data_IF_252369695309
#
_entry.id   IF_252369695309
#
_cell.length_a   1.000
_cell.length_b   1.000
_cell.length_c   1.000
_cell.angle_alpha   90.00
_cell.angle_beta   90.00
_cell.angle_gamma   90.00
#
_symmetry.space_group_name_H-M   'P 1'
#
loop_
_entity.id
_entity.type
_entity.pdbx_description
1 polymer ?
#
# COMPACT_ATOMS: atom_id res chain seq x y z
N UNK A 1 -11.30 9.19 -36.04
CA UNK A 1 -12.29 9.98 -34.94
C UNK A 1 -11.17 10.97 -34.49
N UNK A 2 -11.33 12.18 -34.25
CA UNK A 2 -10.17 13.08 -34.09
C UNK A 2 -9.39 12.58 -32.86
N UNK A 3 -7.54 12.88 -32.54
CA UNK A 3 -7.00 12.28 -31.17
C UNK A 3 -7.66 13.04 -30.18
N UNK A 4 -8.24 14.16 -30.45
CA UNK A 4 -8.73 14.73 -29.39
C UNK A 4 -10.13 14.04 -28.75
N UNK A 5 -10.65 13.71 -29.25
CA UNK A 5 -12.37 12.97 -29.09
C UNK A 5 -11.47 11.51 -28.19
N UNK A 6 -10.68 10.62 -28.58
CA UNK A 6 -10.14 10.28 -28.10
C UNK A 6 -9.28 10.11 -26.86
N UNK A 7 -9.20 11.18 -26.40
CA UNK A 7 -8.28 11.47 -25.13
C UNK A 7 -9.62 12.24 -24.16
N UNK A 8 -10.38 12.86 -24.81
CA UNK A 8 -11.61 13.64 -23.98
C UNK A 8 -12.11 13.20 -22.81
N UNK A 9 -12.42 11.65 -22.53
CA UNK A 9 -13.23 10.76 -21.44
C UNK A 9 -11.79 10.80 -20.46
N UNK A 10 -10.38 10.64 -20.37
CA UNK A 10 -9.21 10.72 -19.67
C UNK A 10 -9.30 12.52 -19.15
N UNK A 11 -9.57 13.60 -19.54
CA UNK A 11 -9.89 14.69 -19.51
C UNK A 11 -11.04 14.79 -18.60
N UNK A 12 -12.04 14.37 -18.66
CA UNK A 12 -13.59 14.43 -18.05
C UNK A 12 -13.08 13.48 -16.52
N UNK A 13 -12.63 12.78 -16.42
CA UNK A 13 -11.92 11.62 -15.29
C UNK A 13 -11.53 12.54 -14.67
N UNK A 14 -10.28 13.42 -14.69
CA UNK A 14 -9.40 14.15 -13.86
C UNK A 14 -9.90 15.52 -14.25
N UNK A 15 -10.63 16.39 -14.59
CA UNK A 15 -11.62 17.31 -14.23
C UNK A 15 -12.55 17.04 -13.07
N UNK A 16 -13.51 15.83 -12.84
CA UNK A 16 -14.29 15.34 -12.41
C UNK A 16 -13.97 14.93 -10.97
N UNK A 17 -12.39 14.42 -10.77
CA UNK A 17 -11.89 14.21 -9.83
C UNK A 17 -11.31 15.10 -9.33
N UNK A 18 -10.72 16.37 -9.86
CA UNK A 18 -10.19 17.78 -9.43
C UNK A 18 -11.21 18.55 -8.56
N UNK A 19 -12.74 17.93 -9.36
CA UNK A 19 -13.43 18.94 -8.24
C UNK A 19 -14.11 18.17 -7.14
N UNK A 20 -13.34 17.03 -6.88
CA UNK A 20 -13.65 16.45 -5.31
C UNK A 20 -15.30 15.48 -5.26
N UNK A 21 -15.50 15.13 -6.62
CA UNK A 21 -15.70 13.79 -7.09
C UNK A 21 -15.01 12.29 -6.73
N UNK A 22 -15.76 11.15 -5.79
CA UNK A 22 -14.62 10.08 -5.79
C UNK A 22 -14.12 9.64 -7.26
N UNK A 23 -13.23 9.30 -7.03
CA UNK A 23 -12.78 8.79 -8.55
C UNK A 23 -12.91 7.41 -9.54
N UNK A 24 -13.71 6.68 -8.33
CA UNK A 24 -14.64 5.84 -8.77
C UNK A 24 -16.16 6.10 -9.92
N UNK A 25 -17.03 7.33 -8.59
CA UNK A 25 -17.63 7.78 -9.92
C UNK A 25 -16.94 8.57 -11.44
N UNK A 26 -16.11 9.04 -11.20
CA UNK A 26 -15.34 10.01 -11.94
C UNK A 26 -14.57 9.25 -13.61
N UNK A 27 -14.73 8.08 -13.26
CA UNK A 27 -14.04 6.78 -14.33
C UNK A 27 -15.17 6.78 -14.68
N UNK A 28 -16.10 6.01 -13.85
CA UNK A 28 -17.50 5.66 -14.78
C UNK A 28 -18.10 6.26 -15.37
N UNK A 29 -18.38 7.88 -14.92
CA UNK A 29 -19.24 8.62 -15.58
C UNK A 29 -18.61 9.04 -16.72
N UNK A 30 -16.58 9.09 -16.73
CA UNK A 30 -15.99 9.73 -18.20
C UNK A 30 -16.30 8.27 -19.07
N UNK A 31 -16.12 6.78 -18.86
CA UNK A 31 -16.73 6.04 -19.72
C UNK A 31 -18.22 6.07 -20.30
N UNK A 32 -18.84 6.38 -19.14
CA UNK A 32 -20.42 6.57 -19.67
C UNK A 32 -20.46 7.51 -21.17
N UNK A 33 -20.21 8.69 -21.03
CA UNK A 33 -19.88 10.09 -21.48
C UNK A 33 -19.33 9.74 -22.85
N UNK A 34 -18.02 8.54 -22.84
CA UNK A 34 -17.56 8.10 -24.01
C UNK A 34 -18.49 7.24 -25.31
N UNK A 35 -18.96 6.82 -24.68
CA UNK A 35 -20.39 5.40 -25.39
C UNK A 35 -21.38 5.70 -25.17
N UNK A 36 -21.85 6.72 -24.80
CA UNK A 36 -23.19 7.19 -24.56
C UNK A 36 -23.21 8.74 -25.86
N UNK A 37 -21.97 9.13 -25.79
CA UNK A 37 -22.10 10.66 -26.84
C UNK A 37 -21.28 10.31 -27.87
N UNK A 38 -20.47 9.81 -27.73
CA UNK A 38 -18.63 9.99 -28.78
C UNK A 38 -19.07 8.50 -29.69
N UNK A 39 -18.39 7.41 -29.38
CA UNK A 39 -18.97 5.96 -29.95
C UNK A 39 -20.17 5.61 -29.54
N UNK A 40 -21.36 6.18 -30.51
CA UNK A 40 -22.35 5.12 -30.09
C UNK A 40 -23.08 4.10 -30.40
N UNK A 41 -21.81 3.39 -31.78
CA UNK A 41 -22.15 2.03 -32.36
C UNK A 41 -21.87 1.13 -30.94
N UNK A 42 -21.00 1.13 -29.61
CA UNK A 42 -21.62 0.33 -28.45
C UNK A 42 -22.45 0.37 -28.40
N UNK A 43 -23.39 -0.81 -27.60
CA UNK A 43 -24.73 -0.77 -26.68
C UNK A 43 -24.21 -0.19 -25.25
N UNK A 44 -25.31 0.62 -25.05
CA UNK A 44 -24.54 0.75 -23.37
C UNK A 44 -24.45 -0.59 -22.50
N UNK A 45 -25.52 -1.89 -22.72
CA UNK A 45 -25.90 -2.61 -22.32
C UNK A 45 -24.42 -3.25 -21.94
N UNK A 46 -23.45 -3.46 -23.48
CA UNK A 46 -21.60 -3.60 -22.53
C UNK A 46 -21.56 -3.31 -21.48
N UNK A 47 -22.04 -2.00 -21.15
CA UNK A 47 -20.92 -1.37 -20.47
C UNK A 47 -21.31 -1.89 -18.90
N UNK A 48 -22.61 -1.93 -18.77
CA UNK A 48 -23.24 -2.77 -17.44
C UNK A 48 -22.73 -3.86 -17.65
N UNK A 49 -22.89 -4.86 -18.76
CA UNK A 49 -22.16 -6.23 -18.69
C UNK A 49 -21.28 -6.09 -18.01
N UNK A 50 -20.23 -5.26 -18.35
CA UNK A 50 -18.76 -5.31 -17.47
C UNK A 50 -18.63 -4.82 -16.91
N UNK A 51 -19.27 -4.05 -16.22
CA UNK A 51 -19.51 -3.45 -14.77
C UNK A 51 -20.17 -4.88 -13.78
N UNK A 52 -21.02 -5.64 -14.46
CA UNK A 52 -22.07 -6.78 -13.64
C UNK A 52 -20.34 -7.83 -13.19
N UNK A 53 -19.59 -8.52 -14.43
CA UNK A 53 -18.94 -9.37 -14.71
C UNK A 53 -17.22 -9.15 -13.77
N UNK A 54 -16.77 -7.49 -13.48
CA UNK A 54 -16.24 -7.16 -13.22
C UNK A 54 -16.48 -7.88 -10.93
N UNK A 55 -17.87 -7.95 -10.98
CA UNK A 55 -17.79 -7.98 -9.38
C UNK A 55 -17.60 -9.62 -9.70
N UNK A 56 -17.83 -10.61 -10.49
CA UNK A 56 -18.18 -11.82 -10.42
C UNK A 56 -16.36 -12.76 -10.74
N UNK A 57 -15.79 -11.76 -10.16
CA UNK A 57 -14.35 -12.72 -10.13
C UNK A 57 -13.96 -13.14 -9.08
N UNK A 58 -13.95 -14.50 -8.87
CA UNK A 58 -13.45 -15.14 -7.47
C UNK A 58 -11.98 -14.48 -6.85
N UNK A 59 -10.92 -14.25 -7.12
CA UNK A 59 -10.06 -13.80 -6.67
C UNK A 59 -10.59 -13.08 -6.02
N UNK A 60 -11.30 -12.02 -6.05
CA UNK A 60 -11.50 -10.87 -5.95
C UNK A 60 -11.93 -10.70 -4.08
N UNK A 61 -12.46 -12.07 -4.07
CA UNK A 61 -12.68 -12.59 -2.75
C UNK A 61 -12.14 -12.48 -1.34
N UNK A 62 -10.60 -12.99 -2.09
CA UNK A 62 -9.36 -11.94 -1.48
C UNK A 62 -9.72 -10.93 -0.41
N UNK A 63 -10.09 -9.89 -1.15
CA UNK A 63 -9.99 -8.31 -0.55
C UNK A 63 -10.77 -8.49 0.77
N UNK A 64 -12.23 -8.38 0.70
CA UNK A 64 -12.85 -8.59 2.02
C UNK A 64 -12.10 -9.60 3.19
N UNK A 65 -11.65 -10.31 2.42
CA UNK A 65 -11.12 -11.24 3.69
C UNK A 65 -10.11 -10.89 4.10
N UNK A 66 -9.25 -10.40 3.68
CA UNK A 66 -8.14 -9.74 4.43
C UNK A 66 -8.29 -7.98 5.06
N UNK A 67 -9.52 -7.79 4.30
CA UNK A 67 -9.59 -6.46 5.26
C UNK A 67 -10.39 -6.58 6.39
N UNK A 68 -10.66 -8.22 6.60
CA UNK A 68 -11.31 -8.07 8.14
C UNK A 68 -10.45 -8.81 8.65
N UNK A 69 -9.71 -9.37 8.16
CA UNK A 69 -8.27 -9.73 9.14
C UNK A 69 -7.17 -8.61 9.81
N UNK A 70 -7.08 -7.71 8.75
CA UNK A 70 -6.54 -6.64 9.59
C UNK A 70 -7.50 -5.68 10.81
N UNK A 71 -8.91 -5.50 10.10
CA UNK A 71 -9.55 -4.77 11.35
C UNK A 71 -9.45 -5.75 12.19
N UNK A 72 -10.02 -7.26 12.46
CA UNK A 72 -10.01 -8.13 13.84
C UNK A 72 -8.38 -8.14 14.42
N UNK A 73 -7.83 -7.87 13.49
CA UNK A 73 -6.29 -7.83 14.41
C UNK A 73 -5.96 -6.46 14.93
N UNK A 74 -6.66 -5.55 14.41
CA UNK A 74 -6.32 -4.17 15.25
C UNK A 74 -7.07 -3.93 16.31
N UNK A 75 -8.43 -4.88 16.22
CA UNK A 75 -9.43 -4.76 17.97
C UNK A 75 -9.03 -5.55 18.67
N UNK A 76 -8.21 -7.09 18.25
CA UNK A 76 -7.70 -8.08 18.57
C UNK A 76 -6.39 -7.64 20.15
N UNK A 77 -5.85 -6.45 19.86
CA UNK A 77 -4.88 -6.35 20.87
C UNK A 77 -3.67 -6.62 20.22
N UNK A 78 -3.63 -7.04 18.81
CA UNK A 78 -2.27 -7.02 18.25
C UNK A 78 -1.19 -6.02 18.54
N UNK A 79 -1.51 -4.45 17.93
CA UNK A 79 -0.83 -3.89 18.05
C UNK A 79 -0.19 -3.39 19.09
N UNK A 80 -0.33 -3.37 19.93
CA UNK A 80 0.19 -3.06 21.21
C UNK A 80 1.35 -4.51 21.65
N UNK A 81 0.88 -5.89 21.46
CA UNK A 81 2.14 -6.72 21.68
C UNK A 81 3.27 -6.34 20.69
N UNK A 82 2.83 -5.82 19.36
CA UNK A 82 3.64 -5.95 18.31
C UNK A 82 4.88 -4.00 18.93
N UNK A 83 3.93 -3.34 19.20
CA UNK A 83 4.77 -2.30 19.80
C UNK A 83 5.96 -2.89 20.88
N UNK A 84 5.45 -3.40 21.84
CA UNK A 84 6.47 -3.90 22.80
C UNK A 84 7.38 -4.68 22.41
N UNK A 85 7.03 -5.48 21.13
CA UNK A 85 8.39 -5.98 20.58
C UNK A 85 8.97 -5.18 19.81
N UNK A 86 8.50 -4.43 19.13
CA UNK A 86 9.58 -3.14 18.41
C UNK A 86 10.13 -2.04 19.28
N UNK A 87 9.63 -2.08 20.30
CA UNK A 87 10.35 -1.23 21.94
C UNK A 87 11.52 -2.05 22.25
N UNK A 88 11.49 -3.55 22.47
CA UNK A 88 12.43 -4.45 22.70
C UNK A 88 13.51 -4.55 21.93
N UNK A 89 13.49 -4.11 20.55
CA UNK A 89 14.33 -4.38 19.90
C UNK A 89 14.97 -3.07 18.89
N UNK A 90 14.12 -2.19 18.86
CA UNK A 90 15.18 -0.53 18.43
C UNK A 90 14.33 0.57 19.80
N UNK A 91 14.42 0.50 20.96
CA UNK A 91 13.64 1.35 21.72
C UNK A 91 15.32 1.74 22.15
N UNK A 92 16.07 1.10 22.53
CA UNK A 92 17.69 1.73 22.91
C UNK A 92 18.61 2.24 22.03
N UNK A 93 18.33 2.64 20.49
CA UNK A 93 18.46 3.40 19.56
C UNK A 93 18.09 4.87 19.66
N UNK A 94 18.82 5.96 18.56
CA UNK A 94 18.73 7.21 18.90
C UNK A 94 17.54 7.64 18.82
N UNK A 95 16.61 8.44 18.69
CA UNK A 95 15.43 8.65 18.66
C UNK A 95 14.30 7.57 18.22
N UNK A 96 14.57 6.69 19.99
CA UNK A 96 14.32 5.34 20.17
C UNK A 96 12.34 5.23 19.49
N UNK A 97 11.89 6.14 20.27
CA UNK A 97 9.73 6.31 19.54
C UNK A 97 10.18 6.53 17.95
N UNK A 98 10.58 7.31 17.52
CA UNK A 98 10.88 7.22 16.06
C UNK A 98 11.60 5.68 15.56
N UNK A 99 12.17 5.23 15.96
CA UNK A 99 12.32 4.04 15.65
C UNK A 99 11.52 2.78 16.04
N UNK A 100 10.46 3.00 16.97
CA UNK A 100 9.58 2.04 17.35
C UNK A 100 8.66 2.27 16.15
N UNK A 101 7.91 3.62 16.01
CA UNK A 101 7.41 3.88 14.53
C UNK A 101 7.56 3.10 13.52
N UNK A 102 8.70 3.40 13.16
CA UNK A 102 8.86 2.35 11.45
C UNK A 102 9.00 1.12 11.76
N UNK A 103 9.39 -0.03 12.82
CA UNK A 103 9.42 -0.77 13.17
C UNK A 103 8.12 -1.34 13.31
N UNK A 104 7.14 -0.89 13.74
CA UNK A 104 6.15 -1.24 14.15
C UNK A 104 5.47 -1.27 12.54
N UNK A 105 5.51 0.07 11.88
CA UNK A 105 4.48 0.17 10.58
C UNK A 105 5.03 -1.36 9.75
N UNK A 106 6.20 -1.86 9.93
CA UNK A 106 6.78 -2.83 9.20
C UNK A 106 5.83 -3.87 9.27
N UNK A 107 6.02 -4.21 10.82
CA UNK A 107 5.27 -5.32 11.48
C UNK A 107 3.84 -5.14 11.33
N UNK A 108 3.51 -4.00 10.97
CA UNK A 108 1.72 -4.07 11.14
C UNK A 108 1.30 -4.03 9.70
N UNK A 109 2.39 -3.96 8.67
CA UNK A 109 1.68 -4.58 7.26
C UNK A 109 1.45 -6.25 6.93
N UNK A 110 2.03 -6.91 7.90
CA UNK A 110 0.97 -8.52 8.11
C UNK A 110 0.22 -8.32 8.86
N UNK A 111 -0.63 -7.43 9.10
CA UNK A 111 -2.16 -7.27 9.93
C UNK A 111 -2.67 -6.35 9.09
N UNK A 112 -2.57 -5.41 8.79
CA UNK A 112 -3.51 -4.07 8.59
C UNK A 112 -3.11 -3.61 6.81
N UNK A 113 -2.26 -4.28 6.08
CA UNK A 113 -2.39 -3.66 4.72
C UNK A 113 -2.48 -2.70 3.93
N UNK A 114 -2.75 -1.65 5.40
CA UNK A 114 -3.32 -0.23 4.55
C UNK A 114 -2.69 0.60 5.27
N UNK A 115 -1.83 1.51 4.33
CA UNK A 115 -1.05 2.76 4.47
C UNK A 115 -1.90 3.92 5.53
N UNK A 116 -3.36 4.17 4.93
CA UNK A 116 -3.84 5.12 5.27
C UNK A 116 -4.20 4.99 7.03
N UNK A 117 -4.70 3.50 7.10
CA UNK A 117 -5.23 3.03 8.06
C UNK A 117 -4.08 2.98 9.15
N UNK A 118 -3.09 2.32 8.84
CA UNK A 118 -1.77 2.45 9.79
C UNK A 118 -1.50 4.07 10.48
N UNK A 119 -1.17 5.00 9.38
CA UNK A 119 -1.07 6.00 9.73
C UNK A 119 -1.68 6.72 10.52
N UNK A 120 -2.96 6.41 10.06
CA UNK A 120 -4.23 7.16 11.33
C UNK A 120 -3.93 6.01 12.91
N UNK A 121 -4.21 4.97 12.77
CA UNK A 121 -3.13 4.08 14.40
C UNK A 121 -2.77 4.90 14.69
N UNK A 122 -0.84 4.90 14.26
CA UNK A 122 -0.05 5.14 14.77
C UNK A 122 -0.17 6.24 15.35
N UNK A 123 -0.54 7.67 14.70
CA UNK A 123 -0.89 9.32 14.67
C UNK A 123 -1.62 9.00 16.44
N UNK A 124 -2.53 8.37 16.49
CA UNK A 124 -3.49 8.57 17.55
C UNK A 124 -2.33 7.74 18.72
N UNK A 125 -1.75 7.12 18.43
CA UNK A 125 -1.03 5.98 19.77
C UNK A 125 0.44 6.68 20.25
N UNK A 126 1.15 6.93 18.95
CA UNK A 126 2.59 7.31 19.05
C UNK A 126 2.84 8.93 19.47
N UNK A 127 2.04 9.75 18.51
CA UNK A 127 2.42 10.87 17.97
C UNK A 127 2.15 11.90 19.23
N UNK A 128 0.97 11.85 20.46
CA UNK A 128 0.90 11.97 21.86
C UNK A 128 2.26 11.22 22.83
N UNK A 129 3.01 10.28 22.70
CA UNK A 129 4.13 10.43 23.50
C UNK A 129 5.22 10.30 22.96
N UNK A 130 5.44 10.70 21.79
CA UNK A 130 6.89 11.53 21.20
C UNK A 130 6.85 12.69 21.44
N UNK A 131 5.78 13.92 21.12
CA UNK A 131 5.69 15.24 22.06
C UNK A 131 5.73 15.12 23.49
N UNK A 132 5.19 14.45 24.04
CA UNK A 132 5.34 14.25 25.80
C UNK A 132 6.98 13.98 25.61
N UNK A 133 7.96 13.39 24.84
CA UNK A 133 9.11 13.28 25.35
C UNK A 133 10.02 14.33 24.59
N UNK A 134 9.51 15.24 24.08
CA UNK A 134 9.80 16.80 23.61
C UNK A 134 10.10 16.56 21.72
N UNK A 135 9.80 15.82 21.10
CA UNK A 135 9.58 15.61 19.50
C UNK A 135 8.86 16.79 18.84
N UNK A 136 9.57 16.69 17.88
CA UNK A 136 8.60 18.01 17.60
C UNK A 136 7.30 17.14 16.69
N UNK A 137 5.75 18.28 16.75
CA UNK A 137 5.23 17.45 16.28
C UNK A 137 4.95 17.37 14.54
N UNK A 138 5.39 18.28 13.73
CA UNK A 138 6.03 17.80 12.73
C UNK A 138 6.29 16.66 12.35
N UNK A 139 7.59 17.02 12.99
CA UNK A 139 8.54 15.73 12.98
C UNK A 139 7.83 14.33 12.92
N UNK A 140 7.01 14.18 14.14
CA UNK A 140 5.93 12.62 14.44
C UNK A 140 5.17 12.77 13.57
N UNK A 141 4.49 13.54 13.01
CA UNK A 141 3.65 13.32 11.95
C UNK A 141 4.10 12.47 10.34
N UNK A 142 5.36 12.74 10.21
CA UNK A 142 6.15 13.26 8.88
C UNK A 142 6.72 11.91 8.89
N UNK A 143 7.45 11.54 10.75
CA UNK A 143 7.88 9.72 10.53
C UNK A 143 6.77 8.74 10.42
N UNK A 144 5.78 8.86 10.86
CA UNK A 144 4.38 8.52 11.02
C UNK A 144 4.42 8.00 9.58
N UNK A 145 3.84 9.18 8.90
CA UNK A 145 2.58 8.97 7.20
C UNK A 145 4.23 8.13 6.20
N UNK A 146 5.56 8.74 6.73
CA UNK A 146 7.05 7.88 5.78
C UNK A 146 6.72 6.42 6.11
N UNK A 147 6.64 5.85 7.74
CA UNK A 147 6.63 4.43 7.82
C UNK A 147 5.66 3.77 7.53
N UNK A 148 4.34 4.47 7.24
CA UNK A 148 2.85 3.63 7.09
C UNK A 148 2.98 3.28 4.98
N UNK A 149 3.93 3.37 4.64
CA UNK A 149 4.23 3.35 3.32
C UNK A 149 5.17 1.74 2.85
N UNK A 150 5.66 1.35 4.21
CA UNK A 150 5.90 0.32 4.02
C UNK A 150 4.94 -0.65 4.52
N UNK A 151 3.89 -0.26 5.25
CA UNK A 151 2.76 -1.15 5.30
C UNK A 151 2.26 -2.35 4.62
N UNK A 152 1.61 -1.33 2.93
CA UNK A 152 1.22 -2.06 2.11
C UNK A 152 2.36 -2.97 1.30
N UNK A 153 3.20 -2.68 1.52
CA UNK A 153 4.54 -3.92 1.11
C UNK A 153 4.65 -4.92 1.31
N UNK A 154 4.74 -4.87 2.71
CA UNK A 154 4.86 -5.79 3.69
C UNK A 154 3.49 -7.12 3.63
N UNK A 155 3.59 -8.89 3.33
CA UNK A 155 2.36 -9.02 3.42
C UNK A 155 1.63 -9.41 4.35
N UNK A 156 0.29 -9.28 4.36
CA UNK A 156 -0.83 -9.84 3.16
C UNK A 156 -1.55 -8.26 2.31
N UNK A 157 -0.32 -7.54 1.97
CA UNK A 157 -0.80 -6.04 1.55
C UNK A 157 -2.47 -5.87 -0.01
N UNK A 158 -3.07 -5.25 0.40
CA UNK A 158 -4.54 -4.86 -0.46
C UNK A 158 -3.57 -4.58 -1.63
N UNK A 159 -2.84 -4.11 -1.83
CA UNK A 159 -2.49 -3.46 -3.10
C UNK A 159 -2.03 -4.63 -4.12
N UNK A 160 -1.24 -5.37 -3.59
CA UNK A 160 -0.24 -6.75 -4.11
C UNK A 160 -1.18 -7.46 -4.46
N UNK A 161 -2.14 -7.97 -3.72
CA UNK A 161 -3.45 -8.71 -4.29
C UNK A 161 -4.10 -7.92 -5.41
N UNK A 162 -4.19 -6.56 -5.85
CA UNK A 162 -5.31 -6.07 -6.61
C UNK A 162 -4.47 -5.75 -7.73
N UNK A 163 -3.12 -5.64 -7.39
CA UNK A 163 -1.94 -5.42 -8.64
C UNK A 163 -1.68 -6.83 -9.24
N UNK A 164 -1.85 -8.08 -8.49
CA UNK A 164 -1.44 -9.15 -9.06
C UNK A 164 -2.59 -9.65 -10.07
N UNK A 165 -4.20 -9.18 -9.69
CA UNK A 165 -5.03 -9.78 -10.12
C UNK A 165 -4.74 -9.09 -11.71
N UNK A 166 -5.09 -7.56 -11.12
CA UNK A 166 -5.29 -7.00 -12.75
C UNK A 166 -3.42 -6.83 -13.73
N UNK A 167 -2.50 -7.42 -13.25
CA UNK A 167 -1.23 -7.55 -13.96
C UNK A 167 -1.29 -9.37 -14.52
N UNK A 168 -1.96 -10.05 -13.90
CA UNK A 168 -1.77 -11.48 -14.05
C UNK A 168 -0.81 -11.85 -13.69
N UNK A 169 -0.36 -11.81 -12.41
CA UNK A 169 0.96 -12.04 -11.83
C UNK A 169 0.88 -12.71 -10.57
N UNK A 170 1.22 -13.40 -10.25
CA UNK A 170 1.33 -14.72 -9.00
C UNK A 170 1.09 -13.62 -7.38
N UNK A 171 0.35 -14.03 -7.08
CA UNK A 171 0.09 -12.88 -5.51
C UNK A 171 0.81 -13.45 -4.66
N UNK A 172 1.27 -14.89 -4.63
CA UNK A 172 1.85 -15.23 -3.83
C UNK A 172 3.11 -14.98 -3.97
N UNK A 173 3.84 -14.79 -5.28
CA UNK A 173 4.90 -14.08 -5.82
C UNK A 173 5.18 -12.80 -5.18
N UNK A 174 4.14 -12.17 -5.26
CA UNK A 174 4.07 -10.76 -5.04
C UNK A 174 4.33 -10.36 -3.25
N UNK A 175 3.81 -11.79 -2.66
CA UNK A 175 3.84 -11.36 -1.05
C UNK A 175 5.06 -11.71 -0.86
N UNK A 176 5.65 -12.88 -1.11
CA UNK A 176 7.21 -13.22 -1.12
C UNK A 176 8.11 -12.02 -1.35
N UNK A 177 7.67 -11.44 -2.82
CA UNK A 177 8.77 -10.22 -3.27
C UNK A 177 8.82 -9.28 -2.23
N UNK A 178 7.44 -9.09 -1.63
CA UNK A 178 7.22 -7.88 -1.03
C UNK A 178 8.07 -7.36 0.66
N UNK A 179 8.89 -8.60 1.15
CA UNK A 179 9.13 -8.62 2.22
C UNK A 179 10.76 -7.75 2.40
N UNK A 180 11.56 -8.08 1.27
CA UNK A 180 12.92 -7.16 1.00
C UNK A 180 13.19 -5.77 0.91
N UNK A 181 11.96 -5.22 -0.24
CA UNK A 181 12.10 -4.32 -0.15
C UNK A 181 11.43 -3.07 0.78
N UNK A 182 10.23 -4.11 1.15
CA UNK A 182 9.60 -3.42 2.96
C UNK A 182 10.76 -3.42 3.84
N UNK A 183 12.18 -4.05 3.91
CA UNK A 183 12.70 -4.35 4.88
C UNK A 183 13.65 -3.21 4.85
N UNK A 184 13.84 -2.85 3.21
CA UNK A 184 15.30 -1.77 2.84
C UNK A 184 14.48 -0.67 3.35
N UNK A 185 12.64 -0.63 2.84
CA UNK A 185 12.35 0.86 3.00
C UNK A 185 12.61 1.33 4.82
N UNK A 186 11.97 0.26 5.47
CA UNK A 186 12.26 0.37 6.64
C UNK A 186 13.37 0.38 7.61
N UNK A 187 14.50 -0.26 6.93
CA UNK A 187 16.15 0.44 7.13
C UNK A 187 16.46 1.72 6.53
N UNK A 188 16.04 2.55 5.48
CA UNK A 188 16.27 3.47 5.23
C UNK A 188 15.94 4.63 5.57
N UNK A 189 14.63 4.28 6.33
CA UNK A 189 13.79 5.49 7.22
C UNK A 189 14.51 5.09 8.77
N UNK A 190 14.88 4.03 9.19
CA UNK A 190 15.85 3.93 10.78
C UNK A 190 17.21 4.92 10.08
N UNK A 191 17.62 4.76 9.34
CA UNK A 191 18.90 5.65 9.14
C UNK A 191 18.39 6.82 8.99
N UNK A 192 17.48 7.36 8.43
CA UNK A 192 17.27 8.71 8.42
C UNK A 192 16.54 9.46 9.78
N UNK A 193 16.06 8.51 10.69
CA UNK A 193 15.29 8.57 11.87
C UNK A 193 16.72 8.58 12.70
N UNK A 194 17.90 8.02 12.87
CA UNK A 194 19.01 7.80 13.39
C UNK A 194 20.44 9.43 13.52
N UNK A 195 20.09 9.97 11.68
CA UNK A 195 20.95 11.30 11.63
C UNK A 195 20.23 12.14 12.58
N UNK A 196 18.88 12.42 11.86
CA UNK A 196 17.86 13.47 12.71
C UNK A 196 17.97 13.33 14.28
N UNK A 197 17.90 12.65 14.78
CA UNK A 197 17.55 12.12 16.29
C UNK A 197 19.25 12.70 16.70
N UNK A 198 20.31 12.15 16.03
CA UNK A 198 21.73 12.79 16.56
C UNK A 198 21.71 13.91 16.57
N UNK A 199 21.45 15.06 15.43
CA UNK A 199 21.28 16.31 15.62
C UNK A 199 20.47 16.84 16.25
N UNK A 200 19.52 16.59 16.71
CA UNK A 200 18.24 17.24 17.48
C UNK A 200 18.52 16.65 19.05
N UNK A 201 19.28 15.63 19.14
CA UNK A 201 19.26 15.27 20.68
C UNK A 201 17.78 14.16 21.33
N UNK A 202 17.47 13.47 20.34
CA UNK A 202 16.20 12.87 20.57
C UNK A 202 17.05 11.85 21.31
N UNK A 203 15.79 11.23 22.61
CA UNK A 203 16.41 10.47 23.66
C UNK A 203 16.18 9.17 23.00
N UNK A 204 16.88 7.92 23.29
CA UNK A 204 16.39 6.47 23.39
C UNK A 204 15.15 6.45 23.84
N UNK A 205 14.17 5.30 23.74
CA UNK A 205 13.05 4.97 24.69
C UNK A 205 13.53 4.09 25.65
N UNK A 206 14.17 3.67 25.44
CA UNK A 206 15.09 2.76 26.78
C UNK A 206 16.85 3.03 27.06
N UNK A 207 16.84 3.05 28.35
CA UNK A 207 18.23 3.38 28.69
C UNK A 207 19.49 2.35 28.33
N UNK A 208 19.08 1.04 27.99
CA UNK A 208 19.66 0.04 27.66
C UNK A 208 19.54 -0.83 26.71
N UNK A 209 20.30 -1.62 26.27
CA UNK A 209 19.83 -2.91 24.98
C UNK A 209 18.68 -3.78 25.53
N UNK A 210 17.84 -4.37 25.17
CA UNK A 210 17.00 -5.52 25.99
C UNK A 210 18.00 -6.61 25.79
N UNK A 211 17.79 -7.49 27.09
CA UNK A 211 18.43 -8.56 26.76
C UNK A 211 17.87 -9.83 25.84
N UNK A 212 18.97 -10.64 25.32
CA UNK A 212 18.29 -11.83 24.55
C UNK A 212 16.99 -12.29 24.98
N UNK A 213 17.15 -12.60 26.47
CA UNK A 213 16.12 -13.20 27.18
C UNK A 213 14.78 -12.10 26.91
N UNK A 214 14.59 -10.88 26.81
CA UNK A 214 13.84 -10.34 26.91
C UNK A 214 13.07 -9.39 25.70
N UNK A 215 14.17 -10.35 24.51
CA UNK A 215 13.73 -9.99 23.40
C UNK A 215 12.63 -11.33 22.75
N UNK A 216 13.12 -12.27 23.40
CA UNK A 216 12.93 -13.93 23.15
C UNK A 216 11.33 -13.62 23.80
N UNK A 217 10.96 -13.39 25.10
CA UNK A 217 9.86 -13.24 25.75
C UNK A 217 9.26 -12.43 25.30
N UNK A 218 9.34 -11.46 24.72
CA UNK A 218 8.58 -10.23 23.27
C UNK A 218 8.12 -10.82 21.79
N UNK A 219 8.98 -11.63 21.25
CA UNK A 219 8.92 -11.99 20.24
C UNK A 219 8.32 -13.94 20.75
N UNK A 220 8.07 -14.51 21.67
CA UNK A 220 6.83 -15.36 22.15
C UNK A 220 5.64 -14.27 22.48
N UNK A 221 5.27 -13.81 23.10
CA UNK A 221 4.16 -12.80 23.53
C UNK A 221 3.38 -12.71 22.09
N UNK A 222 4.32 -11.90 21.02
CA UNK A 222 3.42 -11.80 19.63
C UNK A 222 4.02 -12.61 18.91
N UNK A 223 4.29 -14.17 19.04
CA UNK A 223 4.40 -15.05 18.26
C UNK A 223 3.37 -15.59 17.63
N UNK A 224 2.01 -15.39 17.64
CA UNK A 224 0.84 -15.74 16.44
C UNK A 224 0.37 -14.40 15.89
N UNK A 225 1.16 -13.71 15.97
CA UNK A 225 0.52 -12.18 15.01
C UNK A 225 2.10 -12.36 13.97
N UNK A 226 3.42 -12.48 14.69
CA UNK A 226 4.55 -12.45 13.46
C UNK A 226 4.06 -13.69 12.52
N UNK A 227 3.60 -14.96 13.16
CA UNK A 227 3.05 -16.25 12.63
C UNK A 227 2.70 -15.88 11.10
N UNK A 228 1.51 -15.34 11.35
CA UNK A 228 0.48 -14.91 10.43
C UNK A 228 0.71 -14.65 8.85
N UNK A 229 1.44 -13.72 8.94
CA UNK A 229 1.79 -13.58 7.56
C UNK A 229 3.20 -14.53 6.83
N UNK A 230 3.67 -15.40 7.94
CA UNK A 230 4.60 -16.02 7.40
C UNK A 230 3.46 -17.60 7.21
N UNK A 231 2.60 -18.00 7.21
CA UNK A 231 1.74 -18.89 7.71
C UNK A 231 1.16 -18.84 6.17
N UNK A 232 0.97 -17.85 5.78
CA UNK A 232 -0.11 -17.33 4.51
C UNK A 232 1.06 -17.77 3.73
N UNK A 233 1.78 -17.52 3.67
CA UNK A 233 2.91 -17.61 2.60
C UNK A 233 3.17 -18.93 2.23
N UNK A 234 3.53 -19.58 3.10
CA UNK A 234 4.11 -20.86 3.24
C UNK A 234 2.51 -22.16 2.98
N UNK A 235 1.42 -21.28 3.25
CA UNK A 235 0.23 -21.82 2.64
C UNK A 235 0.35 -21.96 1.32
N UNK A 236 -0.28 -20.94 1.02
CA UNK A 236 0.33 -20.57 -0.59
C UNK A 236 1.65 -21.27 -1.15
N UNK A 237 2.52 -21.14 -0.86
CA UNK A 237 3.83 -21.98 -1.15
C UNK A 237 3.53 -23.37 -1.70
N UNK A 238 3.18 -24.15 -0.41
CA UNK A 238 2.87 -25.29 -0.63
C UNK A 238 1.21 -25.91 -1.64
N UNK A 239 1.24 -24.58 -2.34
CA UNK A 239 -0.31 -25.56 -2.93
C UNK A 239 -1.55 -25.18 -1.74
N UNK A 240 -1.50 -25.69 -0.71
CA UNK A 240 -2.63 -25.84 0.00
C UNK A 240 -3.97 -24.37 0.40
N UNK A 241 -3.26 -23.62 -0.50
CA UNK A 241 -4.31 -22.18 -0.19
C UNK A 241 -4.16 -21.60 -1.38
N UNK A 242 -5.38 -21.35 -2.20
CA UNK A 242 -5.55 -20.08 -3.19
C UNK A 242 -5.00 -18.63 -2.43
N UNK A 243 -4.92 -17.60 -3.43
CA UNK A 243 -5.09 -16.33 -2.31
C UNK A 243 -6.52 -16.11 -1.55
N UNK A 244 -7.43 -16.48 -2.16
CA UNK A 244 -9.00 -16.54 -1.61
C UNK A 244 -9.07 -17.29 -0.37
N UNK A 245 -8.84 -18.87 -0.43
CA UNK A 245 -8.83 -19.47 1.03
C UNK A 245 -7.74 -18.65 1.76
N UNK A 246 -6.50 -18.14 1.61
CA UNK A 246 -5.68 -17.98 2.49
C UNK A 246 -6.45 -16.53 3.58
N UNK A 247 -6.78 -16.05 2.98
CA UNK A 247 -7.95 -14.76 3.10
C UNK A 247 -8.78 -15.33 4.11
N UNK A 248 -9.85 -16.23 3.81
CA UNK A 248 -10.90 -17.26 4.65
C UNK A 248 -9.89 -17.67 5.81
N UNK A 249 -9.12 -18.61 5.63
CA UNK A 249 -8.43 -19.29 7.17
C UNK A 249 -7.66 -18.23 7.79
N UNK A 250 -7.01 -16.86 7.23
CA UNK A 250 -6.70 -15.91 7.61
C UNK A 250 -7.64 -15.32 8.97
N UNK A 251 -8.84 -14.68 8.39
CA UNK A 251 -10.33 -14.50 9.30
C UNK A 251 -10.37 -15.69 10.65
N UNK A 252 -10.34 -16.67 9.96
CA UNK A 252 -10.82 -18.10 11.04
C UNK A 252 -9.58 -17.77 12.04
N UNK A 253 -8.36 -17.63 11.76
CA UNK A 253 -6.84 -17.29 12.34
C UNK A 253 -6.94 -16.13 13.39
N UNK A 254 -7.38 -15.00 12.88
CA UNK A 254 -7.49 -13.69 13.52
C UNK A 254 -8.71 -13.61 14.84
N UNK A 255 -9.69 -14.36 14.16
CA UNK A 255 -10.90 -14.55 15.63
C UNK A 255 -10.54 -15.30 16.52
N UNK A 256 -9.75 -16.61 16.11
CA UNK A 256 -9.01 -17.53 17.09
C UNK A 256 -7.95 -16.90 18.29
N UNK A 257 -7.45 -16.31 17.27
CA UNK A 257 -5.91 -15.47 18.12
C UNK A 257 -6.79 -14.11 18.75
N UNK A 258 -7.66 -13.59 18.23
CA UNK A 258 -7.75 -12.22 19.07
C UNK A 258 -8.66 -12.82 20.26
N UNK A 259 -9.42 -13.47 19.86
CA UNK A 259 -10.34 -14.00 21.17
C UNK A 259 -9.98 -14.72 22.15
N UNK A 260 -9.27 -15.72 21.74
CA UNK A 260 -8.89 -17.03 22.88
C UNK A 260 -7.21 -16.89 23.44
N UNK A 261 -6.45 -16.63 22.53
CA UNK A 261 -4.91 -16.10 22.28
C UNK A 261 -4.48 -14.83 23.26
N UNK A 262 -5.09 -13.62 22.84
CA UNK A 262 -4.62 -12.43 22.87
C UNK A 262 -6.20 -11.63 23.84
N UNK A 263 -7.23 -12.51 24.09
CA UNK A 263 -8.23 -12.07 24.74
C UNK A 263 -8.60 -10.73 24.43
N UNK A 264 -8.02 -10.27 23.23
CA UNK A 264 -8.40 -8.71 23.05
C UNK A 264 -9.97 -8.31 22.37
N UNK A 265 -10.68 -9.18 21.98
CA UNK A 265 -11.22 -9.39 20.80
C UNK A 265 -12.60 -9.32 21.96
N UNK A 266 -13.45 -8.18 21.96
CA UNK A 266 -14.55 -8.63 22.79
C UNK A 266 -16.03 -8.04 21.82
N UNK A 267 -17.31 -8.38 22.25
CA UNK A 267 -18.56 -8.67 21.64
C UNK A 267 -18.87 -7.03 20.76
N UNK A 268 -18.62 -6.42 21.82
CA UNK A 268 -18.37 -4.91 21.38
C UNK A 268 -17.81 -4.60 20.24
N UNK A 269 -16.62 -5.33 19.55
CA UNK A 269 -15.95 -5.16 18.60
C UNK A 269 -16.53 -5.25 17.10
N UNK A 270 -17.35 -6.49 17.42
CA UNK A 270 -18.12 -7.21 16.25
C UNK A 270 -18.56 -6.01 15.42
N UNK A 271 -19.24 -5.38 15.40
CA UNK A 271 -19.78 -4.27 14.94
C UNK A 271 -19.03 -3.49 14.09
N UNK A 272 -18.14 -2.37 14.85
CA UNK A 272 -17.16 -1.85 13.94
C UNK A 272 -16.11 -2.70 13.29
N UNK A 273 -16.01 -3.62 13.77
CA UNK A 273 -14.80 -4.81 12.35
C UNK A 273 -15.68 -4.93 11.02
N UNK A 274 -16.95 -5.41 10.93
CA UNK A 274 -17.89 -6.19 10.21
C UNK A 274 -18.42 -4.26 8.96
N UNK A 275 -18.38 -2.97 10.00
CA UNK A 275 -18.34 -1.53 9.39
C UNK A 275 -17.20 -1.17 8.16
N UNK A 276 -16.38 -1.63 9.49
CA UNK A 276 -14.94 -1.24 8.58
C UNK A 276 -14.73 -2.39 7.39
N UNK A 277 -15.04 -3.83 7.54
CA UNK A 277 -14.70 -4.63 6.98
C UNK A 277 -15.63 -4.32 5.12
N UNK A 278 -17.09 -4.10 5.29
CA UNK A 278 -17.97 -3.68 4.42
C UNK A 278 -17.61 -2.29 4.13
N UNK A 279 -17.68 -1.60 4.53
CA UNK A 279 -17.08 0.00 4.17
C UNK A 279 -15.60 -0.31 2.98
N UNK A 280 -15.03 -0.81 3.43
CA UNK A 280 -13.80 -0.86 2.63
C UNK A 280 -13.58 -1.89 1.70
N UNK A 281 -14.45 -2.74 1.67
CA UNK A 281 -14.11 -4.07 0.55
C UNK A 281 -15.63 -2.68 -0.49
N UNK A 282 -16.37 -1.83 0.01
CA UNK A 282 -17.30 -1.36 -0.82
C UNK A 282 -16.43 -0.77 -1.33
N UNK A 283 -15.87 0.21 -1.05
CA UNK A 283 -15.04 1.27 -1.76
C UNK A 283 -13.76 0.37 -2.93
N UNK A 284 -12.92 -0.26 -2.37
CA UNK A 284 -12.03 -1.48 -3.14
C UNK A 284 -12.89 -1.79 -4.46
N UNK A 285 -14.39 -2.08 -4.18
CA UNK A 285 -14.42 -2.78 -5.11
C UNK A 285 -15.46 -2.40 -6.20
N UNK A 286 -15.78 -0.66 -5.84
CA UNK A 286 -16.83 -0.08 -6.40
C UNK A 286 -15.17 0.73 -7.68
N UNK A 287 -14.25 0.96 -6.98
CA UNK A 287 -13.07 1.59 -7.99
C UNK A 287 -12.90 0.42 -8.83
N UNK A 288 -12.71 -1.03 -8.74
CA UNK A 288 -12.24 -2.39 -9.50
C UNK A 288 -13.44 -2.02 -10.75
N UNK A 289 -14.59 -1.72 -10.51
CA UNK A 289 -15.56 -1.80 -10.73
C UNK A 289 -15.63 -0.78 -12.02
N UNK A 290 -15.72 -0.04 -11.62
CA UNK A 290 -15.83 1.53 -12.70
C UNK A 290 -14.23 1.35 -13.59
N UNK A 291 -13.45 1.05 -13.04
CA UNK A 291 -11.82 1.21 -13.48
C UNK A 291 -12.14 0.50 -14.85
N UNK A 292 -12.44 -1.24 -14.57
CA UNK A 292 -12.71 -2.23 -15.70
C UNK A 292 -13.49 -1.67 -16.80
N UNK A 293 -14.62 -0.69 -16.44
CA UNK A 293 -15.23 0.29 -17.31
C UNK A 293 -14.52 0.69 -17.99
N UNK A 294 -13.66 1.93 -16.92
CA UNK A 294 -13.00 2.90 -18.21
C UNK A 294 -11.76 2.08 -18.10
N UNK A 295 -11.26 0.82 -18.41
CA UNK A 295 -10.46 -0.01 -19.22
C UNK A 295 -10.51 -0.53 -20.03
N UNK A 296 -11.97 -0.74 -20.30
CA UNK A 296 -12.84 -1.22 -21.60
C UNK A 296 -12.30 -0.11 -22.58
N UNK A 297 -12.78 1.36 -22.10
CA UNK A 297 -12.49 2.43 -22.90
C UNK A 297 -11.62 2.32 -23.47
N UNK A 298 -10.66 2.51 -22.67
CA UNK A 298 -9.13 2.72 -22.89
C UNK A 298 -8.64 1.20 -24.22
N UNK A 299 -8.77 0.15 -23.88
CA UNK A 299 -8.53 -0.98 -24.76
C UNK A 299 -9.49 -0.43 -26.28
N UNK A 300 -10.52 -0.05 -26.24
CA UNK A 300 -11.01 0.33 -27.27
C UNK A 300 -10.80 0.94 -28.11
N UNK A 301 -10.02 2.01 -27.72
CA UNK A 301 -9.26 3.20 -28.14
C UNK A 301 -7.62 3.21 -28.60
N UNK A 302 -7.32 1.60 -28.22
CA UNK A 302 -5.75 1.56 -28.23
C UNK A 302 -5.31 2.47 -27.02
N UNK A 303 -5.16 3.47 -26.35
CA UNK A 303 -4.41 4.43 -25.58
C UNK A 303 -3.36 3.41 -25.07
N UNK A 304 -3.52 2.01 -24.51
CA UNK A 304 -2.07 1.18 -23.90
C UNK A 304 -1.28 0.81 -25.10
N UNK A 305 -1.33 1.22 -26.49
CA UNK A 305 -0.55 0.62 -27.87
C UNK A 305 0.33 2.02 -28.06
N UNK A 306 -0.92 2.89 -28.18
CA UNK A 306 -0.26 4.07 -28.09
C UNK A 306 0.93 4.72 -27.31
N UNK A 307 0.68 4.42 -25.92
CA UNK A 307 1.63 4.59 -24.69
C UNK A 307 2.80 3.90 -24.99
N UNK A 308 2.56 2.79 -25.40
CA UNK A 308 3.84 1.84 -25.99
C UNK A 308 4.57 2.48 -26.58
N UNK A 309 3.70 2.71 -27.86
CA UNK A 309 4.69 3.40 -29.26
C UNK A 309 5.55 4.66 -28.79
N UNK A 310 5.10 5.25 -27.76
CA UNK A 310 5.21 6.79 -27.02
C UNK A 310 6.54 6.86 -26.81
N UNK A 311 6.23 5.87 -25.50
CA UNK A 311 7.40 5.28 -24.54
C UNK A 311 8.47 4.40 -25.19
N UNK A 312 8.56 3.99 -26.44
CA UNK A 312 9.65 2.80 -26.95
C UNK A 312 10.21 3.87 -27.62
N UNK A 313 9.32 4.60 -28.45
CA UNK A 313 10.01 5.68 -29.08
C UNK A 313 11.46 7.08 -28.75
N UNK A 314 11.40 7.25 -27.10
CA UNK A 314 12.46 7.82 -26.97
C UNK A 314 13.18 6.83 -25.27
N UNK A 315 12.16 5.74 -24.94
CA UNK A 315 12.92 4.85 -24.39
C UNK A 315 13.80 4.09 -24.87
N UNK A 316 14.84 3.42 -25.13
CA UNK A 316 15.40 2.77 -25.99
C UNK A 316 16.21 1.52 -25.22
N UNK A 317 15.69 1.25 -23.89
CA UNK A 317 15.82 0.12 -23.18
C UNK A 317 15.37 0.35 -21.86
N UNK A 318 15.93 -0.95 -21.44
CA UNK A 318 14.26 -1.07 -19.83
C UNK A 318 14.92 -0.17 -18.94
N UNK A 319 15.77 0.27 -18.86
CA UNK A 319 16.24 0.82 -17.55
C UNK A 319 14.85 2.61 -17.58
N UNK A 320 15.27 3.09 -19.06
CA UNK A 320 14.44 3.84 -19.15
C UNK A 320 13.38 4.34 -19.28
N UNK A 321 12.99 2.80 -19.71
CA UNK A 321 11.22 2.77 -19.51
C UNK A 321 11.17 2.97 -17.90
N UNK A 322 11.62 2.26 -16.90
CA UNK A 322 11.86 1.90 -14.97
C UNK A 322 11.31 3.24 -15.23
N UNK A 323 12.73 4.55 -15.62
CA UNK A 323 12.58 5.59 -15.05
C UNK A 323 11.43 6.51 -15.48
N UNK A 324 11.06 6.65 -16.58
CA UNK A 324 9.91 7.10 -17.34
C UNK A 324 8.47 6.57 -16.32
N UNK A 325 8.38 4.61 -16.20
CA UNK A 325 7.35 4.66 -15.01
C UNK A 325 7.45 5.08 -13.67
N UNK A 326 8.64 5.14 -13.19
CA UNK A 326 9.04 5.69 -11.62
C UNK A 326 8.29 7.06 -11.96
N UNK A 327 8.53 8.18 -12.56
CA UNK A 327 8.00 9.69 -12.19
C UNK A 327 6.59 9.65 -12.75
N UNK A 328 5.74 9.04 -14.08
CA UNK A 328 4.50 8.70 -13.94
C UNK A 328 3.72 8.62 -12.60
N UNK A 329 4.50 6.99 -11.55
CA UNK A 329 4.02 6.59 -11.06
C UNK A 329 3.81 7.58 -9.61
N UNK A 330 4.83 7.70 -9.40
CA UNK A 330 5.16 8.96 -8.23
C UNK A 330 4.09 10.41 -8.61
N UNK A 331 4.30 10.98 -9.77
CA UNK A 331 3.52 12.09 -9.85
C UNK A 331 2.33 11.49 -9.65
N UNK A 332 1.36 10.56 -10.21
CA UNK A 332 0.01 10.40 -9.93
C UNK A 332 -0.43 10.17 -8.15
N UNK A 333 0.69 9.19 -7.98
CA UNK A 333 0.59 8.97 -6.36
C UNK A 333 0.51 10.16 -5.90
N UNK A 334 0.99 11.20 -6.06
CA UNK A 334 1.18 12.29 -5.08
C UNK A 334 -0.50 13.22 -5.34
N UNK A 335 -1.17 12.85 -6.05
CA UNK A 335 -3.16 13.54 -6.14
C UNK A 335 -4.13 12.00 -6.02
N UNK A 336 -3.63 10.57 -6.46
CA UNK A 336 -4.23 9.55 -6.20
C UNK A 336 -3.97 8.92 -4.84
N UNK A 337 -5.19 8.35 -4.35
CA UNK A 337 -4.88 7.55 -3.48
C UNK A 337 -4.38 5.96 -3.73
N UNK A 338 -3.69 5.31 -3.22
CA UNK A 338 -2.75 4.17 -3.81
C UNK A 338 -3.26 2.96 -4.60
N UNK A 339 -4.27 2.70 -3.95
CA UNK A 339 -5.09 1.27 -4.30
C UNK A 339 -5.92 1.61 -5.63
N UNK A 340 -6.65 3.35 -5.81
CA UNK A 340 -6.68 3.79 -7.18
C UNK A 340 -5.74 4.24 -8.56
N UNK A 341 -4.94 4.74 -7.58
CA UNK A 341 -3.76 4.60 -8.31
C UNK A 341 -3.18 3.47 -9.22
N UNK A 342 -3.00 2.62 -8.30
CA UNK A 342 -2.80 1.22 -8.81
C UNK A 342 -3.92 0.44 -9.87
N UNK A 343 -4.86 0.47 -9.47
CA UNK A 343 -6.34 -0.33 -10.58
C UNK A 343 -6.55 0.62 -11.64
N UNK A 344 -6.18 2.24 -11.83
CA UNK A 344 -5.61 2.49 -13.19
C UNK A 344 -4.30 3.04 -13.60
N UNK A 345 -3.68 2.81 -12.84
CA UNK A 345 -2.10 2.76 -14.26
C UNK A 345 -1.72 1.36 -14.37
N UNK A 346 -2.21 0.34 -13.56
CA UNK A 346 -1.52 -0.93 -14.15
C UNK A 346 -2.17 -1.52 -15.34
N UNK A 347 -3.24 -1.81 -15.67
CA UNK A 347 -3.97 -1.94 -16.97
C UNK A 347 -3.21 -1.26 -18.09
N UNK A 348 -2.45 0.27 -17.73
CA UNK A 348 -2.02 0.82 -19.07
C UNK A 348 -0.36 0.61 -19.36
N UNK A 349 0.00 0.23 -18.02
CA UNK A 349 1.74 -0.15 -17.93
C UNK A 349 1.68 -1.52 -18.07
N UNK A 350 1.40 -2.62 -17.20
CA UNK A 350 1.59 -3.67 -17.71
C UNK A 350 2.14 -4.38 -19.01
N UNK A 351 0.97 -3.69 -20.39
CA UNK A 351 1.57 -3.92 -21.70
C UNK A 351 2.79 -3.38 -21.58
N UNK A 352 3.13 -2.14 -21.44
CA UNK A 352 4.76 -1.59 -21.30
C UNK A 352 5.82 -2.38 -21.24
N UNK A 353 5.43 -2.69 -19.70
CA UNK A 353 6.41 -3.47 -18.82
C UNK A 353 6.79 -4.73 -19.68
N UNK A 354 5.68 -5.73 -20.03
CA UNK A 354 5.95 -7.16 -20.44
C UNK A 354 6.58 -6.92 -22.20
N UNK A 355 6.29 -5.57 -22.72
CA UNK A 355 6.99 -4.92 -24.17
C UNK A 355 8.45 -5.07 -23.67
N UNK A 356 9.21 -4.55 -22.65
CA UNK A 356 10.17 -3.98 -22.35
C UNK A 356 11.06 -5.49 -21.86
N UNK A 357 10.21 -6.60 -21.35
CA UNK A 357 10.81 -7.49 -20.92
C UNK A 357 11.29 -7.54 -19.36
N UNK A 358 10.54 -6.74 -18.79
CA UNK A 358 10.45 -6.62 -16.95
C UNK A 358 9.64 -7.43 -16.57
N UNK A 359 9.90 -8.10 -14.95
CA UNK A 359 9.24 -8.90 -14.60
C UNK A 359 8.10 -8.17 -14.04
N UNK A 360 7.02 -9.24 -13.81
CA UNK A 360 5.94 -8.82 -13.42
C UNK A 360 5.80 -8.91 -12.09
N UNK A 361 6.38 -9.47 -11.19
CA UNK A 361 6.03 -9.69 -9.94
C UNK A 361 7.24 -8.55 -9.51
N UNK A 362 8.35 -7.90 -10.02
CA UNK A 362 8.99 -6.93 -9.63
C UNK A 362 8.62 -5.92 -9.97
N UNK A 363 8.27 -5.33 -11.17
CA UNK A 363 7.68 -4.29 -11.45
C UNK A 363 6.36 -3.86 -10.50
N UNK A 364 5.52 -4.97 -10.34
CA UNK A 364 4.66 -4.51 -9.25
C UNK A 364 4.79 -4.40 -7.88
N UNK A 365 6.24 -4.82 -7.17
CA UNK A 365 6.63 -4.32 -5.91
C UNK A 365 6.84 -2.43 -6.10
N UNK A 366 8.00 -2.61 -7.41
CA UNK A 366 7.86 -0.85 -8.01
C UNK A 366 7.13 -0.35 -7.85
N UNK A 367 5.83 -0.50 -8.64
CA UNK A 367 4.72 0.49 -9.04
C UNK A 367 4.15 0.49 -7.48
N UNK A 368 3.98 -0.52 -6.40
CA UNK A 368 3.56 -0.37 -5.15
C UNK A 368 4.19 0.88 -4.03
N UNK A 369 5.42 0.71 -4.29
CA UNK A 369 6.41 1.75 -3.60
C UNK A 369 6.39 2.91 -4.22
N UNK A 370 6.46 2.89 -5.79
CA UNK A 370 5.92 4.56 -6.17
C UNK A 370 4.81 5.18 -5.46
N UNK A 371 3.65 4.40 -5.73
CA UNK A 371 2.56 5.21 -5.18
C UNK A 371 2.26 5.66 -4.09
N UNK A 372 3.00 4.61 -3.28
CA UNK A 372 3.22 4.69 -1.53
C UNK A 372 3.64 5.89 -1.15
N UNK A 373 5.04 5.89 -2.07
CA UNK A 373 5.90 7.29 -1.80
C UNK A 373 4.99 8.67 -2.55
N UNK A 374 4.54 8.15 -3.76
CA UNK A 374 3.55 9.56 -3.77
C UNK A 374 2.34 10.06 -3.20
N UNK A 375 1.94 9.18 -2.15
CA UNK A 375 0.82 9.52 -1.10
C UNK A 375 1.33 9.90 -0.06
N UNK A 376 2.57 10.16 0.18
CA UNK A 376 3.39 10.89 1.30
C UNK A 376 3.45 12.23 0.38
N UNK A 377 3.93 12.75 -0.73
CA UNK A 377 3.98 13.82 -0.84
C UNK A 377 2.92 15.14 -1.24
N UNK A 378 3.52 16.56 -1.62
CA UNK A 378 2.51 17.32 -1.86
C UNK A 378 2.26 17.05 -3.36
N UNK A 379 1.03 17.55 -3.68
CA UNK A 379 0.14 18.34 -3.02
C UNK A 379 -0.84 17.89 -2.35
N UNK A 380 -1.67 16.66 -2.68
CA UNK A 380 -2.34 15.80 -2.07
C UNK A 380 -2.24 14.50 -1.60
N UNK A 381 -1.09 14.33 -1.03
CA UNK A 381 -0.55 12.80 -0.44
C UNK A 381 -1.36 12.63 0.46
N UNK A 382 -2.23 11.46 0.57
CA UNK A 382 -3.41 11.08 1.05
C UNK A 382 -2.92 10.59 2.15
N UNK A 383 -1.74 9.81 2.79
CA UNK A 383 -0.97 10.13 4.16
C UNK A 383 -1.11 10.89 5.07
N UNK A 384 -0.15 12.31 4.36
CA UNK A 384 0.09 13.33 4.56
C UNK A 384 -1.25 13.84 4.79
N UNK A 385 -2.05 14.19 4.20
CA UNK A 385 -3.39 14.75 4.99
C UNK A 385 -4.07 14.12 6.21
N UNK A 386 -3.99 12.76 6.28
CA UNK A 386 -4.62 12.13 6.89
C UNK A 386 -4.01 12.41 8.45
N UNK A 387 -2.18 12.37 8.35
CA UNK A 387 -1.62 12.47 9.46
C UNK A 387 -1.54 14.08 9.98
N UNK A 388 -1.92 14.98 9.08
CA UNK A 388 -1.79 16.27 9.60
C UNK A 388 -3.71 16.65 9.88
N UNK A 389 -4.52 16.08 9.67
CA UNK A 389 -5.80 16.35 10.36
C UNK A 389 -5.60 15.34 11.52
N UNK A 390 -4.88 14.40 11.81
CA UNK A 390 -5.18 13.66 12.72
C UNK A 390 -4.48 14.31 14.28
N UNK A 391 -3.42 14.63 13.44
CA UNK A 391 -2.25 15.41 15.01
C UNK A 391 -2.85 17.11 15.41
N UNK A 392 -3.09 17.32 14.15
CA UNK A 392 -3.54 19.14 13.99
C UNK A 392 -2.06 19.60 13.67
N UNK A 393 -1.14 18.97 13.01
CA UNK A 393 -0.14 19.91 13.00
C UNK A 393 0.09 20.83 11.51
N UNK A 394 0.89 22.04 11.82
CA UNK A 394 0.77 22.80 10.07
C UNK A 394 1.55 22.08 8.93
N UNK A 395 0.58 22.59 8.13
CA UNK A 395 1.03 21.43 6.45
C UNK A 395 2.17 21.92 6.16
N UNK A 396 2.92 23.26 6.69
CA UNK A 396 4.25 23.76 6.10
C UNK A 396 5.55 22.99 6.82
N UNK A 397 5.11 22.69 8.19
CA UNK A 397 5.87 21.82 8.92
C UNK A 397 5.85 20.27 8.85
N UNK A 398 4.74 20.09 8.56
CA UNK A 398 4.95 18.35 7.94
C UNK A 398 5.41 18.20 7.09
N UNK A 399 5.86 19.66 5.56
CA UNK A 399 6.60 19.15 4.59
C UNK A 399 7.90 19.39 4.54
N UNK A 400 8.78 20.28 5.57
CA UNK A 400 9.40 20.36 5.47
C UNK A 400 10.62 19.43 6.54
N UNK A 401 9.72 18.25 7.24
CA UNK A 401 10.25 17.61 8.59
C UNK A 401 9.63 16.24 7.63
N UNK A 402 9.38 15.94 5.91
CA UNK A 402 9.03 15.19 5.49
C UNK A 402 10.37 15.14 4.22
N UNK A 403 10.61 16.05 3.98
CA UNK A 403 11.92 15.81 2.78
C UNK A 403 12.46 14.74 3.58
N UNK A 404 13.70 14.45 4.53
CA UNK A 404 14.43 13.33 4.49
C UNK A 404 14.10 12.44 4.45
N UNK A 405 12.96 12.36 4.56
CA UNK A 405 11.95 10.75 4.96
C UNK A 405 11.64 10.39 3.68
N UNK A 406 11.27 11.36 2.80
CA UNK A 406 11.11 11.45 1.20
C UNK A 406 12.27 11.16 0.21
N UNK A 407 13.19 11.52 0.65
CA UNK A 407 14.77 11.60 0.49
C UNK A 407 15.13 9.65 0.37
N UNK A 408 15.22 9.18 1.46
CA UNK A 408 15.49 7.93 2.00
C UNK A 408 14.71 7.03 1.10
N UNK A 409 13.27 7.32 0.58
CA UNK A 409 12.38 6.48 0.01
C UNK A 409 12.17 6.66 -1.17
N UNK A 410 13.20 7.49 -1.98
CA UNK A 410 13.56 7.28 -2.97
C UNK A 410 14.84 7.09 -3.39
N UNK A 411 15.84 7.13 -2.66
CA UNK A 411 16.96 6.23 -2.87
C UNK A 411 16.97 4.64 -3.07
N UNK A 412 15.75 4.13 -1.62
CA UNK A 412 15.37 2.94 -1.44
C UNK A 412 14.72 2.37 -2.63
N UNK A 413 13.90 3.39 -3.54
CA UNK A 413 13.01 2.94 -5.06
C UNK A 413 13.63 2.70 -6.04
N UNK A 414 14.63 4.03 -6.21
CA UNK A 414 16.07 3.89 -6.95
C UNK A 414 16.81 2.22 -6.84
N UNK A 415 17.38 2.10 -5.66
CA UNK A 415 17.94 0.85 -5.40
C UNK A 415 17.13 -0.59 -5.36
N UNK A 416 15.28 -0.19 -5.32
CA UNK A 416 14.96 -1.36 -5.73
C UNK A 416 14.50 -1.47 -7.28
N UNK A 417 14.45 -0.59 -7.82
CA UNK A 417 14.22 -0.55 -9.62
C UNK A 417 15.07 -1.12 -10.21
N UNK A 418 16.16 -0.69 -9.98
CA UNK A 418 17.86 -1.16 -10.94
C UNK A 418 18.04 -2.08 -10.54
N UNK A 419 17.89 -2.81 -9.06
CA UNK A 419 18.23 -4.18 -8.61
C UNK A 419 17.31 -5.37 -8.18
N UNK A 420 17.10 -5.87 -9.57
CA UNK A 420 15.63 -6.80 -9.40
C UNK A 420 15.82 -8.01 -8.58
N UNK A 421 17.16 -8.66 -8.07
CA UNK A 421 17.61 -9.23 -6.80
C UNK A 421 17.05 -8.61 -5.65
N UNK A 422 16.34 -7.70 -5.26
CA UNK A 422 15.96 -7.17 -4.35
C UNK A 422 14.81 -7.39 -4.00
N UNK A 423 14.02 -7.15 -4.56
CA UNK A 423 12.45 -7.77 -5.22
C UNK A 423 12.46 -9.20 -5.01
N UNK A 424 12.89 -9.99 -6.38
CA UNK A 424 13.17 -10.90 -6.77
C UNK A 424 14.02 -12.17 -5.92
N UNK A 425 14.43 -11.83 -4.56
CA UNK A 425 15.49 -12.48 -3.49
C UNK A 425 14.45 -13.73 -3.29
N UNK A 426 13.31 -13.31 -2.38
CA UNK A 426 12.49 -14.32 -1.83
C UNK A 426 11.96 -15.36 -2.83
N UNK A 427 11.30 -14.71 -3.69
CA UNK A 427 10.70 -15.30 -5.62
C UNK A 427 11.25 -16.32 -5.28
N UNK A 428 12.83 -16.38 -6.04
CA UNK A 428 13.80 -16.80 -6.87
C UNK A 428 13.67 -18.19 -5.65
N UNK A 429 13.69 -18.11 -4.38
CA UNK A 429 14.47 -18.96 -3.29
C UNK A 429 13.45 -19.50 -3.28
N UNK A 430 12.11 -19.43 -2.87
CA UNK A 430 10.83 -20.28 -2.55
C UNK A 430 10.10 -20.69 -3.42
N UNK A 431 9.75 -20.07 -4.85
CA UNK A 431 9.10 -20.51 -6.33
C UNK A 431 10.29 -21.09 -7.15
#
# INVERSE_FOLDING_TARGET
MSTFLSILPIIIALVLYFTGIPIAYALFAAALTYFGFIDTTTMPYLLMQKFVTATQSFPFLAIPFFIMCGSIMNYGGISARLMDFADALTGHMRGGLAQINVLLSMLMGGCSGSANADAAMECKLLVPEMEKRGYGKGFSAAITAASSCVTPIIPPGINLIVYGLIAGASVGQLFAAGYVPGLLMAVALMIAVALISKKRGYAPSRPRRATLGEIGRQALKSFWALFFPLGIIMGMRFGIFTPTEAGGVGVLYCLIVGKFVYKGLKKEHFIPILRETISGTATVMLIIVSATVFGYYLNWENIPTMLLNAVTSFASNKFLVLLVMNVVLLIVGMFLEGGAALIILAPLMVPIVKAAGIDLVHFGIVCNVNIMIGGLTPPFGSMMFTCVSITGCKMQEFIKECVPFVIALLIALLLLTYIPGISMLIPNLIY
#
